data_IF_335317924895
#
_entry.id   IF_335317924895
#
_cell.length_a   1.000
_cell.length_b   1.000
_cell.length_c   1.000
_cell.angle_alpha   90.00
_cell.angle_beta   90.00
_cell.angle_gamma   90.00
#
_symmetry.space_group_name_H-M   'P 1'
#
loop_
_entity.id
_entity.type
_entity.pdbx_description
1 polymer ?
#
# COMPACT_ATOMS: atom_id res chain seq x y z
N UNK A 1 -10.80 14.20 7.59
CA UNK A 1 -10.07 14.49 5.80
C UNK A 1 -10.94 13.83 5.23
N UNK A 2 -11.14 14.58 4.48
CA UNK A 2 -11.90 13.77 2.97
C UNK A 2 -11.36 12.25 2.42
N UNK A 3 -12.22 11.19 1.80
CA UNK A 3 -11.40 10.47 1.60
C UNK A 3 -10.76 10.40 0.28
N UNK A 4 -10.77 11.67 -0.53
CA UNK A 4 -9.62 12.36 -1.67
C UNK A 4 -8.18 12.50 -0.81
N UNK A 5 -8.51 13.43 -0.15
CA UNK A 5 -7.26 13.48 0.70
C UNK A 5 -6.51 12.28 1.04
N UNK A 6 -7.16 11.43 2.03
CA UNK A 6 -6.20 10.08 2.32
C UNK A 6 -6.13 9.16 1.23
N UNK A 7 -6.57 9.25 0.23
CA UNK A 7 -6.34 8.77 -1.47
C UNK A 7 -5.08 9.14 -1.80
N UNK A 8 -4.89 10.17 -1.75
CA UNK A 8 -3.89 11.02 -2.40
C UNK A 8 -2.17 11.09 -1.16
N UNK A 9 -2.26 10.27 0.30
CA UNK A 9 -1.52 9.95 1.26
C UNK A 9 -1.18 8.86 0.89
N UNK A 10 -1.95 7.87 0.35
CA UNK A 10 -1.92 6.32 0.10
C UNK A 10 -0.84 6.53 -1.41
N UNK A 11 -1.08 7.54 -2.50
CA UNK A 11 -0.43 7.41 -3.24
C UNK A 11 0.85 7.91 -3.15
N UNK A 12 1.02 9.18 -2.40
CA UNK A 12 2.34 9.68 -1.93
C UNK A 12 2.90 8.39 -1.30
N UNK A 13 2.40 7.71 -0.13
CA UNK A 13 3.48 6.74 0.75
C UNK A 13 3.84 5.60 -0.28
N UNK A 14 3.06 5.17 -1.38
CA UNK A 14 3.14 4.45 -2.46
C UNK A 14 4.44 4.52 -3.33
N UNK A 15 4.35 5.95 -3.71
CA UNK A 15 5.26 7.09 -4.58
C UNK A 15 6.52 6.78 -3.68
N UNK A 16 6.26 7.27 -2.53
CA UNK A 16 8.02 7.42 -1.51
C UNK A 16 8.65 6.03 -1.51
N UNK A 17 7.90 5.09 -1.56
CA UNK A 17 8.16 3.29 -1.31
C UNK A 17 8.81 2.95 -2.46
N UNK A 18 8.34 3.28 -4.14
CA UNK A 18 8.80 3.08 -4.95
C UNK A 18 9.97 3.50 -5.65
N UNK A 19 10.52 4.71 -4.83
CA UNK A 19 11.67 5.63 -4.76
C UNK A 19 12.84 5.49 -3.89
N UNK A 20 12.54 4.26 -3.21
CA UNK A 20 13.28 3.77 -2.09
C UNK A 20 13.33 4.82 -0.87
N UNK A 21 12.34 5.98 -1.12
CA UNK A 21 13.00 7.13 -0.17
C UNK A 21 12.14 6.64 1.72
N UNK A 22 11.57 5.49 1.37
CA UNK A 22 10.62 5.11 3.22
C UNK A 22 11.14 3.36 2.61
N UNK A 23 11.49 2.36 3.95
CA UNK A 23 10.96 1.46 3.95
C UNK A 23 9.84 0.85 3.25
N UNK A 24 9.48 -0.83 3.15
CA UNK A 24 8.72 -1.35 2.70
C UNK A 24 7.75 -1.71 3.76
N UNK A 25 8.22 -1.80 4.45
CA UNK A 25 7.31 -2.12 6.18
C UNK A 25 6.64 -0.38 6.78
N UNK A 26 7.66 0.92 6.74
CA UNK A 26 6.81 1.98 6.64
C UNK A 26 6.11 2.29 5.88
N UNK A 27 5.59 2.10 4.84
CA UNK A 27 5.40 2.03 3.49
C UNK A 27 3.74 1.35 3.88
N UNK A 28 4.02 -0.02 4.22
CA UNK A 28 2.77 -0.71 4.62
C UNK A 28 2.13 -0.22 5.38
N UNK A 29 3.07 -0.15 6.99
CA UNK A 29 2.42 0.92 8.04
C UNK A 29 1.28 2.53 7.43
N UNK A 30 2.17 2.89 6.91
CA UNK A 30 1.12 3.89 6.57
C UNK A 30 0.16 3.77 5.55
N UNK A 31 0.24 3.13 4.51
CA UNK A 31 -0.86 2.87 3.84
C UNK A 31 -2.06 1.91 4.63
N UNK A 32 -1.71 1.02 5.62
CA UNK A 32 -2.77 0.79 6.61
C UNK A 32 -3.56 1.45 7.19
N UNK A 33 -3.10 2.27 8.07
CA UNK A 33 -3.20 3.52 8.78
C UNK A 33 -4.58 3.91 7.91
N UNK A 34 -3.88 4.67 7.01
CA UNK A 34 -4.60 5.68 5.84
C UNK A 34 -5.94 4.72 5.41
N UNK A 35 -5.72 4.06 4.44
CA UNK A 35 -6.68 2.75 4.13
C UNK A 35 -7.89 2.67 4.82
N UNK A 36 -7.45 2.15 6.86
CA UNK A 36 -8.31 1.89 7.26
C UNK A 36 -9.20 3.30 8.05
N UNK A 37 -8.83 4.28 7.17
CA UNK A 37 -9.30 5.82 7.71
C UNK A 37 -10.25 6.15 6.51
N UNK A 38 -10.52 5.50 5.45
CA UNK A 38 -11.44 5.76 4.49
C UNK A 38 -13.12 5.51 5.00
N UNK A 39 -13.76 6.17 4.64
CA UNK A 39 -15.02 5.91 4.67
C UNK A 39 -15.47 5.28 3.57
N UNK A 40 -16.69 4.53 3.86
CA UNK A 40 -17.63 3.12 2.98
C UNK A 40 -16.67 2.84 2.09
N UNK A 41 -15.56 2.21 2.81
CA UNK A 41 -14.93 0.75 2.25
C UNK A 41 -15.82 -0.42 2.22
N UNK A 42 -15.83 -1.35 1.75
CA UNK A 42 -16.31 -2.42 1.46
C UNK A 42 -15.61 -3.74 2.45
N UNK A 43 -15.88 -4.94 2.82
CA UNK A 43 -15.43 -6.00 4.13
C UNK A 43 -14.52 -6.28 2.70
N UNK A 44 -14.34 -5.88 1.30
CA UNK A 44 -13.92 -6.62 0.22
C UNK A 44 -12.34 -6.08 0.13
N UNK A 45 -12.75 -4.41 0.16
CA UNK A 45 -11.30 -3.00 -0.02
C UNK A 45 -10.94 -3.68 0.81
N UNK A 46 -11.49 -4.10 2.74
CA UNK A 46 -10.39 -3.89 3.74
C UNK A 46 -9.62 -5.06 3.48
N UNK A 47 -10.27 -6.29 3.58
CA UNK A 47 -9.38 -7.50 2.58
C UNK A 47 -8.47 -7.56 2.42
N UNK A 48 -8.60 -6.84 1.00
CA UNK A 48 -7.55 -6.42 0.11
C UNK A 48 -6.31 -5.68 0.81
N UNK A 49 -6.57 -4.66 1.39
CA UNK A 49 -6.16 -3.60 2.01
C UNK A 49 -4.72 -4.35 2.97
N UNK A 50 -5.30 -4.82 3.85
CA UNK A 50 -4.85 -6.33 4.95
C UNK A 50 -3.76 -6.90 4.36
N UNK A 51 -4.67 -7.68 3.12
CA UNK A 51 -3.39 -8.88 2.84
C UNK A 51 -2.69 -8.17 1.57
N UNK A 52 -2.74 -6.90 1.22
CA UNK A 52 -1.66 -6.28 -0.18
C UNK A 52 -0.33 -5.42 1.42
N UNK A 53 -1.02 -5.11 2.45
CA UNK A 53 0.00 -4.32 3.65
C UNK A 53 0.71 -5.63 3.80
N UNK A 54 0.05 -6.82 4.35
CA UNK A 54 1.04 -8.03 4.55
C UNK A 54 1.76 -8.53 3.70
N UNK A 55 1.80 -8.98 2.75
CA UNK A 55 2.77 -8.91 1.80
C UNK A 55 3.89 -8.03 1.41
N UNK A 56 3.43 -6.52 1.66
CA UNK A 56 4.57 -5.88 2.20
C UNK A 56 5.33 -6.02 3.14
N UNK A 57 4.78 -6.40 4.20
CA UNK A 57 5.79 -7.10 5.19
C UNK A 57 6.23 -7.74 5.26
N UNK A 58 5.94 -8.97 4.83
CA UNK A 58 6.98 -9.97 4.59
C UNK A 58 7.98 -10.09 3.31
N UNK A 59 7.70 -9.45 2.27
CA UNK A 59 8.79 -8.89 1.58
C UNK A 59 9.94 -8.18 1.90
N UNK A 60 9.50 -7.33 3.02
CA UNK A 60 10.79 -6.27 3.79
C UNK A 60 11.17 -7.75 4.72
N UNK A 61 10.98 -8.81 5.13
CA UNK A 61 11.89 -9.60 6.18
C UNK A 61 12.46 -10.21 5.20
N UNK A 62 12.72 -10.24 3.80
CA UNK A 62 13.18 -11.32 2.30
C UNK A 62 14.15 -10.59 2.41
N UNK A 63 14.57 -9.13 2.34
CA UNK A 63 15.45 -8.99 1.34
C UNK A 63 16.16 -7.63 2.33
N UNK A 64 17.46 -7.44 2.45
CA UNK A 64 18.44 -6.35 2.71
C UNK A 64 19.00 -6.51 1.12
N UNK A 65 19.29 -5.38 0.63
CA UNK A 65 19.65 -4.60 -0.89
C UNK A 65 18.94 -5.87 -2.00
N UNK A 66 18.09 -6.82 -2.09
CA UNK A 66 17.43 -6.81 -3.68
C UNK A 66 16.10 -6.95 -3.31
N UNK A 67 15.18 -6.54 -2.58
CA UNK A 67 13.69 -6.46 -2.04
C UNK A 67 13.16 -5.89 -3.04
N UNK A 68 13.38 -4.77 -3.92
CA UNK A 68 12.81 -4.18 -4.55
C UNK A 68 12.40 -4.71 -5.85
N UNK A 69 13.50 -5.55 -6.47
CA UNK A 69 13.19 -5.98 -7.76
C UNK A 69 12.87 -7.40 -7.65
N UNK A 70 12.07 -7.78 -6.34
CA UNK A 70 11.36 -9.23 -6.40
C UNK A 70 9.85 -9.00 -6.72
N UNK A 71 9.84 -10.04 -7.81
CA UNK A 71 8.27 -10.19 -8.16
C UNK A 71 7.04 -9.75 -7.62
N UNK A 72 6.94 -10.37 -6.42
CA UNK A 72 5.79 -10.30 -5.60
C UNK A 72 5.90 -8.71 -5.50
N UNK A 73 6.91 -7.80 -5.12
CA UNK A 73 6.61 -6.34 -5.18
C UNK A 73 6.12 -5.79 -6.24
N UNK A 74 6.38 -6.08 -7.25
CA UNK A 74 5.82 -5.74 -8.51
C UNK A 74 4.25 -5.85 -8.63
N UNK A 75 3.40 -6.99 -8.25
CA UNK A 75 2.88 -7.78 -8.30
C UNK A 75 1.44 -7.37 -7.15
N UNK A 76 2.27 -6.83 -5.71
CA UNK A 76 1.63 -6.13 -4.61
C UNK A 76 1.21 -4.68 -5.54
N UNK A 77 1.97 -4.27 -5.36
CA UNK A 77 2.10 -2.50 -6.21
C UNK A 77 1.09 -2.57 -6.85
N UNK A 78 0.84 -3.43 -8.64
CA UNK A 78 -0.06 -3.17 -9.61
C UNK A 78 -1.30 -3.68 -8.62
N UNK A 79 -1.66 -4.67 -7.56
CA UNK A 79 -2.80 -4.92 -6.96
C UNK A 79 -3.29 -3.76 -6.35
N UNK A 80 -2.41 -2.63 -5.76
CA UNK A 80 -2.32 -1.57 -5.25
C UNK A 80 -2.96 -0.37 -5.99
N UNK A 81 -2.53 -0.23 -6.86
CA UNK A 81 -2.47 0.61 -8.09
C UNK A 81 -4.38 0.48 -8.55
N UNK A 82 -4.55 -0.77 -8.70
CA UNK A 82 -5.59 -1.63 -9.29
C UNK A 82 -6.91 -1.26 -8.02
N UNK A 83 -6.32 -1.36 -6.56
CA UNK A 83 -7.67 -0.60 -5.24
C UNK A 83 -7.47 0.44 -5.66
N UNK A 84 -6.68 1.43 -5.40
CA UNK A 84 -6.62 2.79 -5.62
C UNK A 84 -7.61 3.42 -6.45
N UNK A 85 -7.86 2.77 -7.77
CA UNK A 85 -8.30 3.31 -8.84
C UNK A 85 -10.08 3.20 -8.54
N UNK A 86 -10.51 2.07 -7.87
CA UNK A 86 -12.11 1.71 -7.25
C UNK A 86 -12.39 2.75 -6.16
N UNK A 87 -11.32 3.20 -5.55
CA UNK A 87 -11.70 3.82 -3.88
C UNK A 87 -12.80 4.96 -4.36
N UNK A 88 -13.85 5.47 -3.41
CA UNK A 88 -14.30 7.04 -3.62
C UNK A 88 -13.03 7.99 -3.21
N UNK A 89 -13.43 8.73 -3.73
CA UNK A 89 -12.65 10.13 -3.81
C UNK A 89 -13.21 11.33 -3.33
#
# INVERSE_FOLDING_TARGET
MSNGSIVQRIEQSLSQMRRREISLSTAAAAILLHGLALEALSDVDLQELHAMTADLEIATWSGDDEGFATPVIEQVVTQMDGWLIRLPR
#
